data_IF_657411252300
#
_entry.id   IF_657411252300
#
_cell.length_a   1.000
_cell.length_b   1.000
_cell.length_c   1.000
_cell.angle_alpha   90.00
_cell.angle_beta   90.00
_cell.angle_gamma   90.00
#
_symmetry.space_group_name_H-M   'P 1'
#
loop_
_entity.id
_entity.type
_entity.pdbx_description
1 polymer ?
#
# COMPACT_ATOMS: atom_id res chain seq x y z
N UNK A 1 -26.48 1.53 -5.94
CA UNK A 1 -26.84 1.29 -4.56
C UNK A 1 -27.22 1.94 -3.93
N UNK A 2 -27.58 2.35 -2.29
CA UNK A 2 -28.19 3.26 -1.87
C UNK A 2 -26.77 4.33 -1.34
N UNK A 3 -27.34 5.96 -2.15
CA UNK A 3 -26.13 6.84 -2.44
C UNK A 3 -24.80 6.47 -2.60
N UNK A 4 -25.07 5.35 -4.18
CA UNK A 4 -24.04 5.62 -4.94
C UNK A 4 -23.93 6.72 -5.94
N UNK A 5 -22.60 7.46 -5.99
CA UNK A 5 -22.70 8.35 -6.51
C UNK A 5 -23.12 9.40 -6.31
N UNK A 6 -23.44 10.06 -4.97
CA UNK A 6 -24.57 10.82 -4.11
C UNK A 6 -24.81 12.11 -4.65
N UNK A 7 -22.97 12.94 -4.80
CA UNK A 7 -22.46 13.96 -4.75
C UNK A 7 -21.44 14.62 -5.65
N UNK A 8 -21.84 13.29 -6.73
CA UNK A 8 -21.01 14.04 -8.15
C UNK A 8 -21.71 15.05 -9.44
N UNK A 9 -21.37 16.01 -9.46
CA UNK A 9 -21.29 17.05 -10.43
C UNK A 9 -20.72 17.13 -11.26
N UNK A 10 -21.44 16.18 -12.66
CA UNK A 10 -21.29 16.76 -14.11
C UNK A 10 -19.29 15.70 -14.51
N UNK A 11 -19.43 15.07 -15.36
CA UNK A 11 -18.96 14.80 -16.24
C UNK A 11 -17.72 13.41 -16.23
N UNK A 12 -18.19 12.95 -15.14
CA UNK A 12 -17.31 11.60 -14.62
C UNK A 12 -17.51 10.23 -15.54
N UNK A 13 -17.25 9.81 -16.02
CA UNK A 13 -16.90 8.39 -16.87
C UNK A 13 -17.00 7.14 -15.71
N UNK A 14 -17.44 7.27 -14.35
CA UNK A 14 -17.64 6.25 -13.35
C UNK A 14 -18.17 5.31 -13.11
N UNK A 15 -17.89 4.84 -12.74
CA UNK A 15 -18.89 3.05 -12.26
C UNK A 15 -19.03 2.79 -10.57
N UNK A 16 -19.90 2.77 -10.20
CA UNK A 16 -20.02 2.71 -9.09
C UNK A 16 -21.32 1.41 -8.59
N UNK A 17 -20.88 0.72 -8.02
CA UNK A 17 -21.67 -0.63 -7.60
C UNK A 17 -21.86 -0.63 -6.08
N UNK A 18 -22.48 -0.84 -4.82
CA UNK A 18 -22.67 -1.05 -3.84
C UNK A 18 -22.88 0.10 -2.89
N UNK A 19 -23.79 -0.18 -2.03
CA UNK A 19 -24.12 1.24 -1.16
C UNK A 19 -22.97 2.24 -0.63
N UNK A 20 -23.01 2.95 -0.88
CA UNK A 20 -22.90 4.18 -0.51
C UNK A 20 -20.78 4.05 -1.27
N UNK A 21 -20.93 3.37 -2.19
CA UNK A 21 -19.86 3.55 -3.64
C UNK A 21 -20.09 4.83 -4.41
N UNK A 22 -18.57 5.43 -3.89
CA UNK A 22 -18.48 6.82 -4.62
C UNK A 22 -19.20 7.82 -4.30
N UNK A 23 -19.78 7.53 -2.75
CA UNK A 23 -20.73 8.88 -1.86
C UNK A 23 -20.47 9.66 -1.73
N UNK A 24 -18.99 10.09 -1.56
CA UNK A 24 -17.94 11.31 -1.36
C UNK A 24 -18.18 12.11 -2.32
N UNK A 25 -18.11 13.52 -2.20
CA UNK A 25 -18.07 14.74 -3.38
C UNK A 25 -17.09 14.79 -3.62
N UNK A 26 -16.28 14.49 -5.07
CA UNK A 26 -15.13 15.30 -5.39
C UNK A 26 -15.58 14.98 -7.05
N UNK A 27 -15.04 15.79 -7.64
CA UNK A 27 -14.33 15.65 -9.38
C UNK A 27 -13.74 14.58 -9.99
N UNK A 28 -13.42 13.61 -9.05
CA UNK A 28 -12.92 12.42 -9.93
C UNK A 28 -13.49 11.59 -11.04
N UNK A 29 -12.77 11.45 -12.02
CA UNK A 29 -12.99 10.83 -13.47
C UNK A 29 -12.68 9.82 -13.05
N UNK A 30 -12.93 8.36 -14.32
CA UNK A 30 -12.57 7.50 -15.02
C UNK A 30 -12.12 6.59 -13.56
N UNK A 31 -13.12 6.42 -12.43
CA UNK A 31 -13.02 5.71 -11.72
C UNK A 31 -13.58 4.60 -11.56
N UNK A 32 -13.61 3.65 -11.07
CA UNK A 32 -14.33 2.44 -10.87
C UNK A 32 -14.96 1.77 -9.21
N UNK A 33 -15.88 2.17 -8.45
CA UNK A 33 -15.83 1.37 -7.24
C UNK A 33 -16.79 0.78 -7.21
N UNK A 34 -16.51 -0.92 -6.54
CA UNK A 34 -17.30 -1.46 -6.33
C UNK A 34 -17.28 -2.74 -4.87
N UNK A 35 -18.27 -2.35 -4.20
CA UNK A 35 -18.17 -2.78 -2.54
C UNK A 35 -19.11 -1.56 -2.15
N UNK A 36 -19.30 -2.31 -0.77
CA UNK A 36 -20.05 -0.94 -0.05
C UNK A 36 -18.69 0.06 0.69
N UNK A 37 -18.59 1.32 0.68
CA UNK A 37 -17.98 2.34 0.93
C UNK A 37 -17.02 2.39 -0.13
N UNK A 38 -16.84 1.54 -1.19
CA UNK A 38 -14.87 1.84 -1.78
C UNK A 38 -15.31 3.12 -2.72
N UNK A 39 -14.40 3.48 -2.32
CA UNK A 39 -14.06 5.11 -2.54
C UNK A 39 -14.92 6.16 -2.08
N UNK A 40 -15.34 5.99 -1.07
CA UNK A 40 -16.59 6.92 -0.19
C UNK A 40 -15.85 7.48 0.75
N UNK A 41 -14.70 8.41 0.01
CA UNK A 41 -13.88 9.86 1.30
C UNK A 41 -14.81 10.86 0.97
N UNK A 42 -15.03 11.65 2.41
CA UNK A 42 -15.75 12.80 1.88
C UNK A 42 -16.03 13.81 0.88
N UNK A 43 -13.91 13.91 0.48
CA UNK A 43 -13.42 15.36 -0.14
C UNK A 43 -12.93 14.21 -0.96
N UNK A 44 -13.12 13.45 -2.13
CA UNK A 44 -12.64 13.56 -2.95
C UNK A 44 -12.36 14.31 -4.34
N UNK A 45 -11.47 14.91 -4.17
CA UNK A 45 -11.11 15.88 -5.33
C UNK A 45 -10.71 15.80 -6.45
N UNK A 46 -9.94 14.89 -6.71
CA UNK A 46 -8.98 14.70 -7.84
C UNK A 46 -8.75 12.98 -7.62
N UNK A 47 -9.08 11.89 -7.50
CA UNK A 47 -8.72 10.51 -7.39
C UNK A 47 -8.84 9.99 -8.53
N UNK A 48 -8.58 10.44 -9.46
CA UNK A 48 -8.59 9.89 -11.09
C UNK A 48 -8.24 8.74 -11.61
N UNK A 49 -8.73 7.58 -12.32
CA UNK A 49 -8.13 6.81 -12.83
C UNK A 49 -8.10 5.68 -11.73
N UNK A 50 -8.83 5.71 -10.88
CA UNK A 50 -8.67 5.29 -9.71
C UNK A 50 -9.60 3.56 -9.40
N UNK A 51 -8.89 2.00 -9.22
CA UNK A 51 -10.10 1.30 -8.94
C UNK A 51 -10.04 0.53 -7.68
N UNK A 52 -11.32 0.81 -7.27
CA UNK A 52 -11.33 0.00 -5.48
C UNK A 52 -12.44 -0.79 -5.46
N UNK A 53 -11.93 -2.14 -5.42
CA UNK A 53 -13.10 -3.21 -5.25
C UNK A 53 -12.87 -3.75 -4.09
N UNK A 54 -14.23 -4.17 -3.18
CA UNK A 54 -13.93 -4.39 -1.70
C UNK A 54 -14.72 -3.16 -0.89
N UNK A 55 -14.68 -4.04 0.22
CA UNK A 55 -15.84 -3.25 1.40
C UNK A 55 -14.35 -2.33 1.54
N UNK A 56 -15.21 -1.03 1.87
CA UNK A 56 -13.95 0.16 1.98
C UNK A 56 -12.28 0.36 1.40
N UNK A 57 -12.40 -0.28 0.27
CA UNK A 57 -11.65 -0.58 -0.68
C UNK A 57 -11.28 1.40 -0.99
N UNK A 58 -10.07 1.83 -0.95
CA UNK A 58 -9.31 3.12 -1.02
C UNK A 58 -10.40 4.32 -0.49
N UNK A 59 -11.15 3.77 0.46
CA UNK A 59 -11.93 4.58 1.41
C UNK A 59 -11.94 5.96 1.37
N UNK A 60 -10.47 6.54 1.91
CA UNK A 60 -9.97 8.17 2.27
C UNK A 60 -9.02 8.35 1.31
N UNK A 61 -8.93 7.90 -0.56
CA UNK A 61 -8.47 8.52 -1.25
C UNK A 61 -9.19 10.02 -1.41
N UNK A 62 -8.65 10.87 -1.60
CA UNK A 62 -8.63 12.51 -1.62
C UNK A 62 -8.14 12.82 -3.15
N UNK A 63 -7.02 13.01 -3.05
CA UNK A 63 -6.57 13.38 -4.40
C UNK A 63 -5.41 12.43 -5.12
N UNK A 64 -5.12 11.40 -4.33
CA UNK A 64 -4.27 10.59 -4.78
C UNK A 64 -4.59 9.43 -6.28
N UNK A 65 -4.15 9.48 -7.50
CA UNK A 65 -4.74 9.22 -8.69
C UNK A 65 -3.74 7.50 -9.02
N UNK A 66 -4.64 6.98 -10.10
CA UNK A 66 -4.19 5.65 -10.67
C UNK A 66 -3.86 4.78 -9.58
N UNK A 67 -4.81 4.99 -8.44
CA UNK A 67 -4.48 3.83 -7.74
C UNK A 67 -5.28 2.72 -7.81
N UNK A 68 -4.85 1.34 -7.29
CA UNK A 68 -5.66 -0.13 -7.94
C UNK A 68 -5.98 -0.55 -6.22
N UNK A 69 -7.03 -0.85 -5.68
CA UNK A 69 -7.01 -1.18 -4.54
C UNK A 69 -8.07 -2.12 -4.38
N UNK A 70 -7.46 -3.58 -4.27
CA UNK A 70 -8.70 -4.46 -4.84
C UNK A 70 -8.41 -5.26 -3.53
N UNK A 71 -9.26 -5.63 -2.76
CA UNK A 71 -9.99 -6.51 -1.59
C UNK A 71 -10.28 -5.47 -0.55
N UNK A 72 -10.76 -5.99 0.35
CA UNK A 72 -11.59 -5.76 1.97
C UNK A 72 -10.66 -4.75 2.76
N UNK A 73 -10.73 -3.21 2.62
CA UNK A 73 -10.06 -2.38 2.99
C UNK A 73 -8.35 -1.99 2.69
N UNK A 74 -8.17 -2.84 1.55
CA UNK A 74 -7.23 -2.03 0.62
C UNK A 74 -6.78 -0.72 0.44
N UNK A 75 -5.76 0.26 0.72
CA UNK A 75 -6.03 1.66 0.74
C UNK A 75 -6.57 2.37 1.51
N UNK A 76 -7.32 2.12 2.44
CA UNK A 76 -8.10 2.42 3.27
C UNK A 76 -8.12 3.71 3.70
N UNK A 77 -6.46 3.81 4.42
CA UNK A 77 -6.08 5.21 4.66
C UNK A 77 -5.30 6.23 3.87
N UNK A 78 -4.79 5.41 2.62
CA UNK A 78 -3.89 6.17 1.74
C UNK A 78 -4.95 7.57 1.27
N UNK A 79 -4.66 8.41 1.56
CA UNK A 79 -5.15 10.31 0.64
C UNK A 79 -4.63 10.82 -0.27
N UNK A 80 -3.07 10.83 -0.50
CA UNK A 80 -3.10 11.77 -1.45
C UNK A 80 -1.54 10.85 -2.30
N UNK A 81 -1.47 9.97 -1.99
CA UNK A 81 -0.44 9.17 -2.72
C UNK A 81 -0.84 8.35 -4.54
N UNK A 82 -0.04 8.18 -5.26
CA UNK A 82 -0.20 8.36 -6.28
C UNK A 82 0.20 6.50 -6.91
N UNK A 83 -0.28 6.62 -7.94
CA UNK A 83 0.24 4.85 -8.67
C UNK A 83 0.79 3.63 -7.95
N UNK A 84 -0.16 3.58 -6.90
CA UNK A 84 -0.26 2.65 -5.92
C UNK A 84 -1.57 1.22 -6.50
N UNK A 85 -0.41 0.09 -5.62
CA UNK A 85 -1.37 -1.33 -6.58
C UNK A 85 -1.66 -2.16 -5.24
N UNK A 86 -2.19 -2.11 -4.40
CA UNK A 86 -2.94 -3.03 -3.61
C UNK A 86 -4.20 -3.98 -3.76
N UNK A 87 -3.26 -5.29 -3.93
CA UNK A 87 -4.41 -6.58 -3.89
C UNK A 87 -4.15 -7.60 -2.60
N UNK A 88 -5.62 -7.47 -1.90
CA UNK A 88 -5.40 -9.00 -0.69
C UNK A 88 -6.27 -7.78 0.52
N UNK A 89 -6.57 -8.46 1.26
CA UNK A 89 -7.13 -7.81 2.37
C UNK A 89 -6.14 -7.04 3.43
N UNK A 90 -6.91 -5.87 3.43
CA UNK A 90 -5.97 -5.03 4.18
C UNK A 90 -4.53 -5.01 3.45
N UNK A 91 -4.18 -4.58 2.13
CA UNK A 91 -2.71 -4.42 1.99
C UNK A 91 -2.95 -2.86 1.64
N UNK A 92 -1.78 -2.33 1.77
CA UNK A 92 -1.33 -1.17 1.53
C UNK A 92 -2.43 -0.48 2.55
N UNK A 93 -3.09 -0.93 3.88
CA UNK A 93 -4.01 -0.39 4.64
C UNK A 93 -3.51 0.71 5.08
N UNK A 94 -2.52 1.34 5.78
CA UNK A 94 -2.19 2.22 6.45
C UNK A 94 -0.93 3.08 5.76
N UNK A 95 -1.22 3.43 4.53
CA UNK A 95 0.12 4.32 3.83
C UNK A 95 0.50 5.41 4.31
N UNK A 96 -0.56 6.21 5.33
CA UNK A 96 -0.44 7.71 5.79
C UNK A 96 -1.24 8.16 5.36
N UNK A 97 -1.78 9.24 6.30
CA UNK A 97 -3.06 10.39 6.32
C UNK A 97 -2.46 11.89 5.72
N UNK A 98 -1.24 11.86 5.58
CA UNK A 98 -0.74 13.52 5.31
C UNK A 98 0.17 13.09 4.37
N UNK A 99 0.96 12.07 3.63
CA UNK A 99 2.05 12.26 3.23
C UNK A 99 2.10 11.60 2.28
N UNK A 100 2.79 11.94 1.01
CA UNK A 100 2.89 11.35 -0.59
C UNK A 100 3.70 9.98 -0.96
N UNK A 101 2.82 8.45 -0.21
CA UNK A 101 2.78 7.37 -0.69
C UNK A 101 2.77 6.82 -2.29
N UNK A 102 3.78 6.95 -2.91
CA UNK A 102 3.42 6.77 -4.16
C UNK A 102 4.93 5.47 -4.84
N UNK A 103 3.94 4.62 -5.94
CA UNK A 103 4.30 3.45 -6.65
C UNK A 103 4.67 2.53 -6.19
N UNK A 104 3.77 2.28 -4.93
CA UNK A 104 4.22 1.14 -4.05
C UNK A 104 3.38 -0.34 -4.44
N UNK A 105 3.88 -1.24 -4.53
CA UNK A 105 2.98 -2.52 -4.84
C UNK A 105 2.89 -3.72 -3.17
N UNK A 106 1.74 -4.18 -3.20
CA UNK A 106 1.18 -4.53 -2.28
C UNK A 106 0.48 -5.62 -2.74
N UNK A 107 0.72 -7.03 -2.70
CA UNK A 107 0.03 -8.31 -2.97
C UNK A 107 0.00 -9.20 -2.39
N UNK A 108 -1.08 -9.29 -1.60
CA UNK A 108 -1.11 -10.32 -0.16
C UNK A 108 -1.96 -9.60 1.10
N UNK A 109 -2.55 -10.58 1.92
CA UNK A 109 -3.21 -10.62 2.94
C UNK A 109 -2.24 -9.48 3.95
N UNK A 110 -2.43 -8.19 4.26
CA UNK A 110 -1.46 -7.50 5.24
C UNK A 110 -0.15 -7.01 4.74
N UNK A 111 0.22 -7.73 3.19
CA UNK A 111 1.12 -6.89 2.69
C UNK A 111 1.30 -5.18 2.58
N UNK A 112 2.61 -5.07 2.89
CA UNK A 112 3.03 -3.07 3.31
C UNK A 112 1.74 -2.37 3.98
N UNK A 113 1.24 -3.56 5.67
CA UNK A 113 0.16 -3.05 5.97
C UNK A 113 -0.13 -1.49 7.18
N UNK A 114 1.08 -0.96 7.58
CA UNK A 114 1.21 -0.48 8.17
C UNK A 114 3.00 0.66 7.97
N UNK A 115 2.50 1.30 6.77
CA UNK A 115 3.46 2.53 6.77
C UNK A 115 3.26 3.73 7.78
N UNK A 116 2.95 3.95 9.05
CA UNK A 116 2.70 5.17 9.70
C UNK A 116 3.70 6.43 9.77
N UNK A 117 2.73 7.29 8.80
CA UNK A 117 2.89 8.68 8.37
C UNK A 117 4.40 8.69 7.60
N UNK A 118 4.39 8.17 6.45
CA UNK A 118 6.13 8.16 6.29
C UNK A 118 5.57 8.10 4.38
N UNK A 119 6.47 8.90 4.29
CA UNK A 119 6.64 8.91 2.51
C UNK A 119 7.10 7.72 2.32
N UNK A 120 6.36 6.69 1.86
CA UNK A 120 7.56 5.51 1.27
C UNK A 120 7.12 5.36 -0.13
N UNK A 121 8.07 5.06 -0.86
CA UNK A 121 7.79 4.68 -2.15
C UNK A 121 8.48 3.84 -2.67
N UNK A 122 8.19 3.32 -4.06
CA UNK A 122 8.94 2.29 -4.79
C UNK A 122 9.06 1.26 -4.50
N UNK A 123 8.22 0.68 -3.16
CA UNK A 123 7.97 -0.15 -2.79
C UNK A 123 7.34 -1.87 -3.50
N UNK A 124 7.93 -2.52 -3.59
CA UNK A 124 7.44 -3.69 -3.69
C UNK A 124 7.23 -4.95 -2.55
N UNK A 125 6.56 -5.18 -2.38
CA UNK A 125 5.80 -6.33 -1.26
C UNK A 125 4.44 -7.37 -2.07
N UNK A 126 5.15 -8.38 -2.07
CA UNK A 126 4.48 -9.41 -2.66
C UNK A 126 4.18 -10.30 -1.59
N UNK A 127 3.46 -11.35 -1.12
CA UNK A 127 3.07 -12.54 0.21
C UNK A 127 2.77 -11.68 1.21
N UNK A 128 2.28 -12.55 1.96
CA UNK A 128 1.17 -12.55 3.43
C UNK A 128 2.44 -11.79 4.57
N UNK A 129 2.08 -11.09 4.77
CA UNK A 129 2.69 -9.79 5.80
C UNK A 129 3.96 -9.35 5.46
N UNK A 130 4.36 -9.46 3.85
CA UNK A 130 5.30 -8.94 3.55
C UNK A 130 5.47 -7.79 3.52
N UNK A 131 6.94 -6.99 3.98
CA UNK A 131 6.79 -5.47 4.22
C UNK A 131 5.57 -5.16 5.49
N UNK A 132 5.18 -5.64 6.35
CA UNK A 132 4.09 -5.23 7.10
C UNK A 132 4.22 -4.35 7.83
N UNK A 133 5.68 -4.06 8.66
CA UNK A 133 5.54 -3.16 10.03
C UNK A 133 6.73 -2.18 9.40
N UNK A 134 6.62 -0.79 8.41
CA UNK A 134 7.70 -0.08 8.02
C UNK A 134 7.19 1.10 8.90
N UNK A 135 7.68 1.39 9.90
CA UNK A 135 7.59 2.10 10.73
C UNK A 135 8.39 3.69 10.53
N UNK A 136 9.31 3.61 9.48
CA UNK A 136 10.14 5.11 9.10
C UNK A 136 9.85 5.39 7.85
N UNK A 137 10.25 6.70 7.76
CA UNK A 137 10.30 7.80 7.11
C UNK A 137 10.64 7.14 5.66
N UNK A 138 11.91 6.97 5.53
CA UNK A 138 13.04 6.88 4.58
C UNK A 138 13.18 4.93 4.15
N UNK A 139 11.56 4.38 4.28
CA UNK A 139 11.40 2.56 3.60
C UNK A 139 11.33 2.84 2.19
N UNK A 140 11.97 3.19 1.54
CA UNK A 140 11.60 3.33 -0.38
C UNK A 140 13.04 2.44 -1.03
N UNK A 141 12.38 1.77 -1.98
CA UNK A 141 12.96 1.03 -2.95
C UNK A 141 13.00 -0.39 -2.57
N UNK A 142 12.33 -0.83 -1.98
CA UNK A 142 12.54 -2.14 -1.43
C UNK A 142 12.02 -3.31 -2.00
N UNK A 143 12.14 -4.41 -1.78
CA UNK A 143 11.77 -5.80 -3.04
C UNK A 143 11.45 -6.74 -1.65
N UNK A 144 10.24 -6.73 -1.23
CA UNK A 144 9.66 -8.34 -0.26
C UNK A 144 9.03 -8.97 -0.49
N UNK A 145 9.18 -10.46 -1.15
CA UNK A 145 8.82 -11.54 -1.88
C UNK A 145 8.83 -12.35 -0.75
N UNK A 146 7.80 -12.93 -0.43
CA UNK A 146 7.65 -14.30 0.46
C UNK A 146 7.15 -14.05 1.57
N UNK A 147 6.02 -14.55 2.11
CA UNK A 147 5.56 -14.68 3.46
C UNK A 147 6.39 -14.40 4.80
N UNK A 148 6.30 -12.98 5.24
CA UNK A 148 7.16 -11.97 6.61
C UNK A 148 8.07 -11.93 5.52
N UNK A 149 8.32 -11.74 4.44
CA UNK A 149 9.61 -11.56 4.15
C UNK A 149 9.76 -9.78 4.77
N UNK A 150 11.01 -9.02 5.11
CA UNK A 150 11.24 -7.56 5.29
C UNK A 150 9.65 -7.49 6.48
N UNK A 151 9.29 -8.12 7.27
CA UNK A 151 8.10 -7.90 7.85
C UNK A 151 7.96 -6.60 9.49
N UNK A 152 9.22 -6.32 9.85
CA UNK A 152 9.61 -6.38 11.26
C UNK A 152 10.89 -5.04 10.29
N UNK A 153 10.76 -3.90 9.97
CA UNK A 153 11.43 -3.26 9.82
C UNK A 153 11.10 -2.24 11.05
N UNK A 154 11.99 -1.91 11.42
CA UNK A 154 12.23 -0.85 12.55
C UNK A 154 12.86 0.14 12.51
N UNK A 155 13.65 0.60 11.53
CA UNK A 155 14.70 2.29 11.26
C UNK A 155 14.50 2.05 9.84
N UNK A 156 14.74 3.00 9.39
CA UNK A 156 15.20 3.80 7.67
C UNK A 156 16.10 2.64 7.12
N UNK A 157 15.21 1.76 6.43
CA UNK A 157 15.83 1.08 6.00
C UNK A 157 15.75 0.81 4.18
N UNK A 158 16.69 1.40 2.85
CA UNK A 158 16.03 1.35 1.67
C UNK A 158 17.08 0.14 0.86
N UNK A 159 16.41 0.45 -0.55
CA UNK A 159 17.22 -0.29 -1.14
C UNK A 159 17.53 -1.86 -1.08
N UNK A 160 16.80 -2.19 -0.57
CA UNK A 160 16.72 -3.77 0.16
C UNK A 160 15.93 -5.21 -0.85
N UNK A 161 16.75 -6.03 -0.85
CA UNK A 161 16.15 -7.14 -1.67
C UNK A 161 15.38 -8.51 -0.93
N UNK A 162 14.64 -8.76 -0.19
CA UNK A 162 14.29 -10.08 0.38
C UNK A 162 13.39 -10.82 -0.68
N UNK A 163 13.89 -12.04 -0.85
CA UNK A 163 13.27 -13.30 -1.57
C UNK A 163 12.80 -14.01 -1.12
N UNK A 164 11.92 -14.66 -0.12
CA UNK A 164 11.58 -15.74 0.52
C UNK A 164 10.79 -15.69 1.83
N UNK A 165 10.64 -16.92 2.19
CA UNK A 165 9.94 -17.13 3.64
C UNK A 165 10.49 -16.06 4.34
N UNK A 166 10.47 -15.29 5.25
CA UNK A 166 11.05 -14.59 6.22
C UNK A 166 12.64 -14.45 6.27
N UNK A 167 12.95 -13.67 4.68
CA UNK A 167 14.16 -13.20 4.43
C UNK A 167 14.20 -11.85 5.09
N UNK A 168 15.20 -11.36 5.40
CA UNK A 168 15.10 -10.03 5.96
C UNK A 168 13.86 -9.37 7.02
N UNK A 169 13.68 -10.85 7.93
CA UNK A 169 12.56 -10.57 8.74
C UNK A 169 12.46 -9.26 9.48
N UNK A 170 13.73 -9.44 10.10
CA UNK A 170 13.84 -8.38 11.31
C UNK A 170 15.44 -7.47 10.69
N UNK A 171 14.98 -6.09 10.44
CA UNK A 171 16.17 -5.28 10.20
C UNK A 171 16.01 -4.23 11.25
N UNK A 172 16.91 -4.01 12.57
CA UNK A 172 16.44 -2.82 13.32
C UNK A 172 17.59 -1.57 13.34
N UNK A 173 18.19 -1.19 12.33
CA UNK A 173 19.53 -0.56 12.07
C UNK A 173 19.25 0.49 11.01
N UNK A 174 19.33 1.40 11.38
CA UNK A 174 19.37 2.53 9.61
C UNK A 174 20.39 2.15 8.72
N UNK A 175 21.28 1.75 8.95
CA UNK A 175 22.48 1.13 8.61
C UNK A 175 22.42 -0.42 7.71
N UNK A 176 20.82 -0.63 7.67
CA UNK A 176 20.96 -2.02 7.17
C UNK A 176 20.83 -2.00 5.44
N UNK A 177 21.25 -0.89 4.91
CA UNK A 177 20.66 -0.35 3.11
C UNK A 177 21.26 -1.12 2.49
N UNK A 178 20.75 -1.59 1.23
CA UNK A 178 21.97 -2.59 -0.38
C UNK A 178 21.66 -3.81 0.13
N UNK A 179 21.03 -4.42 1.00
CA UNK A 179 21.26 -6.10 1.75
C UNK A 179 20.59 -6.82 0.71
N UNK A 180 21.00 -8.06 0.21
CA UNK A 180 20.13 -8.97 -0.51
C UNK A 180 20.26 -10.06 0.21
N UNK A 181 18.75 -10.63 0.29
CA UNK A 181 18.60 -11.74 0.80
C UNK A 181 17.72 -12.61 0.17
N UNK A 182 18.09 -14.21 -0.41
CA UNK A 182 17.29 -15.13 -1.67
C UNK A 182 17.25 -16.00 -0.44
N UNK A 183 16.13 -16.87 -0.16
CA UNK A 183 15.87 -18.18 0.66
C UNK A 183 15.32 -18.11 1.92
N UNK A 184 15.53 -19.36 2.09
CA UNK A 184 14.12 -19.40 3.31
C UNK A 184 14.76 -18.94 4.71
N UNK A 185 14.38 -17.83 5.50
CA UNK A 185 14.96 -17.21 6.34
C UNK A 185 16.56 -16.25 5.79
N UNK A 186 17.04 -16.42 5.20
CA UNK A 186 17.98 -15.84 4.60
C UNK A 186 18.66 -14.34 5.50
N UNK A 187 19.58 -13.66 5.79
CA UNK A 187 19.65 -12.98 6.88
C UNK A 187 18.31 -12.09 7.91
N UNK A 188 17.57 -13.17 8.44
CA UNK A 188 16.50 -12.99 9.04
C UNK A 188 16.30 -12.11 10.27
N UNK A 189 17.89 -12.28 10.83
CA UNK A 189 18.06 -11.21 12.05
C UNK A 189 19.29 -10.40 11.39
N UNK A 190 18.97 -9.85 10.43
CA UNK A 190 20.53 -8.66 10.19
C UNK A 190 20.18 -7.50 10.83
N UNK A 191 21.17 -7.45 12.27
CA UNK A 191 20.36 -6.31 12.94
C UNK A 191 21.00 -4.82 12.61
N UNK A 192 22.35 -5.44 11.64
CA UNK A 192 23.13 -3.84 11.33
C UNK A 192 23.96 -4.48 10.45
N UNK A 193 24.29 -3.50 9.15
CA UNK A 193 25.41 -4.20 8.22
C UNK A 193 24.91 -4.07 6.84
N UNK A 194 25.53 -2.77 6.13
CA UNK A 194 25.18 -2.11 4.94
C UNK A 194 25.64 -3.40 3.95
N UNK A 195 25.20 -3.94 2.97
CA UNK A 195 25.65 -4.83 1.28
C UNK A 195 25.74 -6.03 1.82
N UNK A 196 25.19 -6.37 2.40
CA UNK A 196 25.24 -7.86 2.96
C UNK A 196 24.20 -8.82 1.93
N UNK A 197 24.95 -9.86 1.88
CA UNK A 197 24.36 -10.67 0.45
C UNK A 197 24.21 -11.94 0.93
N UNK A 198 23.29 -12.65 1.21
CA UNK A 198 23.11 -14.18 1.18
C UNK A 198 22.10 -14.78 0.34
N UNK A 199 22.74 -15.88 0.37
CA UNK A 199 21.38 -17.12 -0.85
C UNK A 199 21.90 -18.38 -0.05
N UNK A 200 20.47 -18.52 0.21
CA UNK A 200 20.33 -20.30 0.80
C UNK A 200 19.43 -20.20 2.18
#
# INVERSE_FOLDING_TARGET
GWKALKQYDLEAENTAIGAEAMSGAGASNYCVAVGTGALSGATTTDANFTVAIGYIAGRNITSGQRNTAIGSYALESLTVGDDNIAIGYRAAYNLGTSTFANRNIAIGTYALLSAANNNINDNVAIGYGALSQSVHSDGDNNVAIGSYAMSDLTAGSWAMVAVGQNALRKTNHADSQGSVAVGFGALTANVSGIGNVAIG
#
